data_IF_169299682207
#
_entry.id   IF_169299682207
#
_cell.length_a   1.000
_cell.length_b   1.000
_cell.length_c   1.000
_cell.angle_alpha   90.00
_cell.angle_beta   90.00
_cell.angle_gamma   90.00
#
_symmetry.space_group_name_H-M   'P 1'
#
loop_
_entity.id
_entity.type
_entity.pdbx_description
1 polymer ?
#
# COMPACT_ATOMS: atom_id res chain seq x y z
N UNK A 1 18.10 -1.64 -9.65
CA UNK A 1 18.54 -3.02 -9.77
C UNK A 1 17.14 -3.22 -10.52
N UNK A 2 16.92 -4.11 -10.93
CA UNK A 2 15.73 -4.81 -11.61
C UNK A 2 15.83 -6.31 -11.27
N UNK A 3 15.50 -6.71 -10.32
CA UNK A 3 16.26 -8.06 -9.40
C UNK A 3 14.34 -9.25 -9.18
N UNK A 4 13.71 -8.36 -10.35
CA UNK A 4 12.30 -9.43 -10.33
C UNK A 4 11.08 -9.10 -9.57
N UNK A 5 11.00 -8.24 -8.47
CA UNK A 5 10.33 -8.46 -7.59
C UNK A 5 9.09 -7.56 -7.90
N UNK A 6 8.26 -8.56 -7.43
CA UNK A 6 6.86 -9.00 -8.09
C UNK A 6 5.94 -8.12 -7.34
N UNK A 7 5.87 -7.37 -6.12
CA UNK A 7 5.59 -6.19 -5.61
C UNK A 7 6.22 -5.67 -5.05
N UNK A 8 5.51 -4.53 -5.08
CA UNK A 8 6.43 -2.66 -4.61
C UNK A 8 7.08 -2.90 -2.94
N UNK A 9 6.15 -4.13 -2.26
CA UNK A 9 6.44 -3.69 -0.76
C UNK A 9 7.30 -4.90 -0.66
N UNK A 10 8.15 -5.37 -1.49
CA UNK A 10 9.24 -6.33 -1.29
C UNK A 10 10.18 -5.45 -1.07
N UNK A 11 10.33 -4.51 -1.21
CA UNK A 11 11.22 -3.29 -1.53
C UNK A 11 10.88 -2.01 -0.98
N UNK A 12 10.51 -1.88 0.10
CA UNK A 12 10.41 -0.41 0.92
C UNK A 12 11.28 1.09 0.19
N UNK A 13 10.43 1.86 0.30
CA UNK A 13 11.90 2.94 0.16
C UNK A 13 12.71 3.65 1.07
N UNK A 14 13.65 3.42 1.63
CA UNK A 14 14.47 3.47 2.38
C UNK A 14 15.43 2.08 2.76
N UNK A 15 14.87 1.31 2.23
CA UNK A 15 15.44 -0.48 2.38
C UNK A 15 16.88 -0.14 2.23
N UNK A 16 17.43 -1.56 2.98
CA UNK A 16 19.10 -1.61 2.46
C UNK A 16 19.42 -2.90 1.78
N UNK A 17 19.54 -2.69 0.59
CA UNK A 17 20.01 -3.92 -0.21
C UNK A 17 21.15 -4.18 -0.01
N UNK A 18 22.06 -5.39 0.41
CA UNK A 18 23.05 -6.33 0.59
C UNK A 18 22.85 -7.94 -0.52
N UNK A 19 24.01 -7.95 -0.35
CA UNK A 19 24.38 -9.39 -0.95
C UNK A 19 24.07 -10.75 -0.52
N UNK A 20 23.71 -11.67 -0.55
CA UNK A 20 23.39 -13.18 0.16
C UNK A 20 24.35 -13.60 0.52
N UNK A 21 25.43 -13.85 0.28
CA UNK A 21 26.72 -14.21 0.63
C UNK A 21 27.48 -12.82 1.85
N UNK A 22 26.83 -11.86 2.36
CA UNK A 22 26.88 -10.81 3.22
C UNK A 22 26.11 -10.59 3.76
N UNK A 23 25.39 -11.40 4.84
CA UNK A 23 24.04 -11.07 5.33
C UNK A 23 24.34 -9.79 6.74
N UNK A 24 25.65 -10.33 7.07
CA UNK A 24 25.96 -8.92 8.40
C UNK A 24 26.46 -7.55 8.35
N UNK A 25 25.45 -7.01 7.60
CA UNK A 25 25.90 -5.48 7.25
C UNK A 25 24.72 -4.81 7.83
N UNK A 26 25.27 -3.83 8.35
CA UNK A 26 24.47 -3.04 9.58
C UNK A 26 23.18 -2.20 8.44
N UNK A 27 22.19 -1.86 9.04
CA UNK A 27 21.32 -1.24 8.35
C UNK A 27 21.27 0.15 8.04
N UNK A 28 20.85 0.90 6.97
CA UNK A 28 21.30 2.17 6.70
C UNK A 28 20.52 2.80 8.10
N UNK A 29 20.87 4.30 8.68
CA UNK A 29 19.77 4.67 9.62
C UNK A 29 19.14 5.60 8.99
N UNK A 30 17.97 5.77 9.50
CA UNK A 30 17.02 6.47 8.88
C UNK A 30 15.73 5.37 8.42
N UNK A 31 16.00 4.62 7.69
CA UNK A 31 14.51 3.71 7.33
C UNK A 31 13.67 3.70 8.57
N UNK A 32 12.45 4.44 8.15
CA UNK A 32 11.23 3.89 9.08
C UNK A 32 10.00 3.79 8.35
N UNK A 33 9.36 2.83 8.91
CA UNK A 33 8.08 2.43 7.70
C UNK A 33 7.25 3.08 7.85
N UNK A 34 6.66 3.82 7.60
CA UNK A 34 5.40 5.35 7.65
C UNK A 34 4.30 4.82 7.64
N UNK A 35 4.26 5.40 9.08
CA UNK A 35 2.66 4.82 9.68
C UNK A 35 1.74 6.08 8.41
N UNK A 36 0.22 5.40 8.57
CA UNK A 36 -0.48 6.76 7.86
C UNK A 36 -1.27 7.15 9.08
N UNK A 37 -0.45 9.03 8.69
CA UNK A 37 -0.72 9.88 9.53
C UNK A 37 -2.68 10.00 9.87
N UNK A 38 -3.50 9.69 8.60
CA UNK A 38 -4.77 10.44 8.42
C UNK A 38 -5.59 9.06 7.92
N UNK A 39 -6.55 9.10 8.58
CA UNK A 39 -7.62 8.06 7.65
C UNK A 39 -8.80 8.58 7.77
N UNK A 40 -9.83 8.37 5.90
CA UNK A 40 -10.75 8.61 5.52
C UNK A 40 -11.59 7.21 5.22
N UNK A 41 -13.16 7.52 5.77
CA UNK A 41 -13.90 6.31 4.51
C UNK A 41 -14.22 6.82 3.60
N UNK A 42 -14.00 6.36 2.25
CA UNK A 42 -14.33 6.31 0.88
C UNK A 42 -15.56 5.18 0.26
N UNK A 43 -16.54 6.35 0.08
CA UNK A 43 -17.95 5.50 -0.46
C UNK A 43 -18.68 6.31 -1.59
N UNK A 44 -18.75 4.88 -2.45
CA UNK A 44 -19.22 5.23 -4.01
C UNK A 44 -20.60 6.03 -3.58
N UNK A 45 -20.97 7.04 -4.47
CA UNK A 45 -22.37 7.13 -4.56
C UNK A 45 -23.28 6.19 -5.06
N UNK A 46 -22.89 5.60 -6.11
CA UNK A 46 -23.38 4.54 -6.64
C UNK A 46 -22.82 3.42 -6.21
N UNK A 47 -23.78 2.41 -5.99
CA UNK A 47 -23.82 1.15 -5.21
C UNK A 47 -22.65 0.12 -6.57
N UNK A 48 -23.37 0.52 -7.96
CA UNK A 48 -22.60 -0.11 -9.13
C UNK A 48 -21.19 -0.09 -9.55
N UNK A 49 -20.97 1.67 -8.93
CA UNK A 49 -19.30 2.03 -8.80
C UNK A 49 -18.47 0.97 -7.92
N UNK A 50 -18.73 0.26 -7.56
CA UNK A 50 -17.93 -0.53 -5.97
C UNK A 50 -16.49 -1.07 -6.60
N UNK A 51 -16.79 -2.01 -7.55
CA UNK A 51 -15.83 -2.63 -8.06
C UNK A 51 -15.33 -2.02 -9.00
N UNK A 52 -15.22 -1.04 -9.48
CA UNK A 52 -14.51 -0.57 -10.34
C UNK A 52 -13.70 0.63 -9.77
N UNK A 53 -14.18 1.35 -8.23
CA UNK A 53 -13.46 2.23 -7.61
C UNK A 53 -12.63 0.86 -6.86
N UNK A 54 -12.77 -0.44 -6.19
CA UNK A 54 -11.74 -1.21 -6.10
C UNK A 54 -10.77 -1.13 -6.98
N UNK A 55 -10.98 -1.62 -8.06
CA UNK A 55 -10.09 -1.99 -8.90
C UNK A 55 -9.44 -0.65 -9.45
N UNK A 56 -9.04 0.55 -9.56
CA UNK A 56 -8.90 1.68 -9.24
C UNK A 56 -7.96 2.50 -8.35
N UNK A 57 -8.41 1.94 -7.21
CA UNK A 57 -7.69 1.26 -6.02
C UNK A 57 -6.10 0.55 -5.99
N UNK A 58 -6.70 -0.75 -6.32
CA UNK A 58 -5.56 -1.50 -6.70
C UNK A 58 -5.08 -0.90 -7.41
N UNK A 59 -4.99 -0.16 -8.82
CA UNK A 59 -3.88 0.32 -9.56
C UNK A 59 -3.50 1.34 -8.96
N UNK A 60 -3.82 2.18 -8.08
CA UNK A 60 -3.67 3.36 -7.22
C UNK A 60 -2.20 2.64 -6.71
N UNK A 61 -2.78 1.89 -5.73
CA UNK A 61 -1.23 1.18 -4.67
C UNK A 61 -0.37 0.78 -5.20
N UNK A 62 -0.47 0.22 -6.98
CA UNK A 62 0.75 -0.55 -7.53
C UNK A 62 1.97 0.65 -8.00
N UNK A 63 1.61 2.40 -7.81
CA UNK A 63 2.82 3.27 -7.90
C UNK A 63 2.58 3.86 -6.45
N UNK A 64 1.82 4.07 -5.41
CA UNK A 64 1.74 4.27 -4.48
C UNK A 64 1.70 3.23 -3.03
N UNK A 65 3.04 3.21 -2.86
CA UNK A 65 3.67 2.04 -1.98
C UNK A 65 3.02 2.51 -0.53
N UNK A 66 2.84 3.38 -0.57
CA UNK A 66 2.29 4.18 1.17
C UNK A 66 0.69 4.43 1.22
N UNK A 67 0.11 4.28 0.37
CA UNK A 67 -1.45 3.58 -0.07
C UNK A 67 -1.78 2.78 0.68
N UNK A 68 -2.60 2.51 2.06
CA UNK A 68 -3.43 1.78 2.15
C UNK A 68 -4.75 1.30 2.68
N UNK A 69 -5.72 0.50 2.34
CA UNK A 69 -6.80 0.55 2.20
C UNK A 69 -7.46 -0.64 2.74
N UNK A 70 -8.73 -0.77 3.74
CA UNK A 70 -9.71 -1.78 3.78
C UNK A 70 -10.65 -1.85 3.88
N UNK A 71 -11.56 -2.98 3.33
CA UNK A 71 -12.81 -2.87 3.15
C UNK A 71 -13.49 -2.40 4.49
N UNK A 72 -14.79 -1.61 4.37
CA UNK A 72 -15.51 -0.93 5.40
C UNK A 72 -17.03 -1.16 4.81
N UNK A 73 -17.73 -1.51 5.88
CA UNK A 73 -19.38 -1.39 5.44
C UNK A 73 -20.06 -0.33 6.35
N UNK A 74 -20.66 0.54 6.28
CA UNK A 74 -21.58 1.49 6.60
C UNK A 74 -23.11 1.16 6.13
N UNK A 75 -23.76 0.92 7.78
CA UNK A 75 -25.38 0.93 7.85
C UNK A 75 -26.07 2.42 6.92
N UNK A 76 -25.32 3.56 6.92
CA UNK A 76 -26.04 4.60 6.46
C UNK A 76 -25.23 4.83 4.54
N UNK A 77 -23.97 4.07 4.41
CA UNK A 77 -23.48 4.60 3.38
C UNK A 77 -23.16 3.52 2.16
N UNK A 78 -23.13 2.48 2.98
CA UNK A 78 -23.23 0.94 2.49
C UNK A 78 -21.76 0.77 1.99
N UNK A 79 -21.31 0.11 1.13
CA UNK A 79 -20.13 -0.73 0.98
C UNK A 79 -18.79 0.75 0.82
N UNK A 80 -17.63 0.37 0.89
CA UNK A 80 -16.83 1.56 1.15
C UNK A 80 -15.46 0.81 1.40
N UNK A 81 -14.10 1.96 1.48
CA UNK A 81 -13.21 1.69 2.18
C UNK A 81 -12.48 2.62 2.98
N UNK A 82 -11.59 2.12 3.53
CA UNK A 82 -11.16 2.89 4.68
C UNK A 82 -9.22 2.78 4.73
#
# INVERSE_FOLDING_TARGET
IIAGIKDIHGAPVGDTLTLSTTPDVDVLPGFKRIQPQVYAGLFPVSSDDFEDFREALQKLTLNDSSLQYLPESSDALGFGFR
#
